data_IF_044868538982
#
_entry.id   IF_044868538982
#
_cell.length_a   1.000
_cell.length_b   1.000
_cell.length_c   1.000
_cell.angle_alpha   90.00
_cell.angle_beta   90.00
_cell.angle_gamma   90.00
#
_symmetry.space_group_name_H-M   'P 1'
#
loop_
_entity.id
_entity.type
_entity.pdbx_description
1 polymer ?
#
# COMPACT_ATOMS: atom_id res chain seq x y z
N UNK A 1 -15.27 16.41 30.08
CA UNK A 1 -13.67 16.45 28.86
C UNK A 1 -12.99 17.85 28.72
N UNK A 2 -11.57 18.24 29.11
CA UNK A 2 -10.87 19.32 29.14
C UNK A 2 -9.74 19.29 28.18
N UNK A 3 -9.22 17.86 27.34
CA UNK A 3 -7.79 17.51 26.28
C UNK A 3 -8.94 16.56 25.73
N UNK A 4 -8.45 16.92 24.60
CA UNK A 4 -8.36 15.27 23.51
C UNK A 4 -6.81 15.37 23.08
N UNK A 5 -6.48 13.97 22.97
CA UNK A 5 -5.18 13.56 21.96
C UNK A 5 -5.31 12.78 21.07
N UNK A 6 -4.80 13.02 19.66
CA UNK A 6 -4.87 11.90 18.87
C UNK A 6 -3.26 11.55 18.51
N UNK A 7 -2.87 9.96 18.37
CA UNK A 7 -1.84 9.14 17.87
C UNK A 7 -2.18 8.45 17.45
N UNK A 8 -1.10 8.18 16.24
CA UNK A 8 -0.81 7.41 15.45
C UNK A 8 -1.68 8.10 13.82
N UNK A 9 -2.27 8.63 13.83
CA UNK A 9 -2.69 9.25 12.79
C UNK A 9 -2.01 10.43 11.83
N UNK A 10 -1.46 10.36 10.49
CA UNK A 10 -1.18 10.79 9.73
C UNK A 10 -2.04 11.49 8.41
N UNK A 11 -3.35 10.78 8.03
CA UNK A 11 -4.69 11.61 7.06
C UNK A 11 -5.50 12.10 7.91
N UNK A 12 -5.53 11.43 9.43
CA UNK A 12 -6.34 12.20 9.97
C UNK A 12 -5.96 13.43 11.02
N UNK A 13 -6.69 14.40 10.90
CA UNK A 13 -6.74 15.28 12.27
C UNK A 13 -7.39 14.46 13.53
N UNK A 14 -7.07 15.22 14.44
CA UNK A 14 -7.77 15.19 15.44
C UNK A 14 -9.66 15.52 15.52
N UNK A 15 -9.20 16.77 15.17
CA UNK A 15 -10.19 17.19 14.85
C UNK A 15 -11.77 16.15 14.35
N UNK A 16 -11.44 15.82 13.09
CA UNK A 16 -11.98 14.80 12.10
C UNK A 16 -12.47 13.69 12.58
N UNK A 17 -11.44 13.24 13.26
CA UNK A 17 -11.17 11.69 14.19
C UNK A 17 -12.43 12.00 15.54
N UNK A 18 -12.34 13.09 16.44
CA UNK A 18 -13.56 13.13 16.98
C UNK A 18 -15.27 13.76 16.25
N UNK A 19 -15.17 14.44 15.45
CA UNK A 19 -16.36 14.62 14.52
C UNK A 19 -16.98 13.33 14.07
N UNK A 20 -16.35 12.18 13.76
CA UNK A 20 -16.61 10.78 13.00
C UNK A 20 -17.22 10.38 14.42
N UNK A 21 -16.95 9.88 15.54
CA UNK A 21 -17.68 9.68 17.20
C UNK A 21 -18.45 10.41 17.66
N UNK A 22 -18.67 12.28 17.19
CA UNK A 22 -19.52 12.67 17.94
C UNK A 22 -18.71 13.30 19.33
N UNK A 23 -17.73 13.17 19.02
CA UNK A 23 -16.96 13.06 20.96
C UNK A 23 -16.30 15.23 20.94
N UNK A 24 -17.30 15.68 21.82
CA UNK A 24 -16.36 17.27 22.28
C UNK A 24 -16.13 17.33 23.03
N UNK A 25 -15.19 18.43 23.66
CA UNK A 25 -14.60 18.67 24.74
C UNK A 25 -16.21 19.63 25.64
N UNK A 26 -16.03 18.68 26.45
CA UNK A 26 -17.26 18.70 27.63
C UNK A 26 -18.24 17.79 27.56
N UNK A 27 -17.68 16.77 27.18
CA UNK A 27 -18.40 15.51 27.12
C UNK A 27 -18.68 14.80 28.30
N UNK A 28 -19.43 14.49 28.95
CA UNK A 28 -19.20 13.15 29.96
C UNK A 28 -18.37 11.86 29.66
N UNK A 29 -16.89 12.03 30.15
CA UNK A 29 -16.27 10.61 29.77
C UNK A 29 -16.19 9.28 30.62
N UNK A 30 -17.30 9.09 31.48
CA UNK A 30 -17.78 7.75 31.92
C UNK A 30 -18.92 7.28 31.25
N UNK A 31 -19.88 8.36 30.78
CA UNK A 31 -20.88 8.22 29.88
C UNK A 31 -20.70 7.81 28.39
N UNK A 32 -19.75 8.24 27.79
CA UNK A 32 -18.92 8.06 26.63
C UNK A 32 -18.69 6.67 26.10
N UNK A 33 -19.69 6.36 25.29
CA UNK A 33 -19.07 4.75 24.50
C UNK A 33 -18.11 4.62 23.95
N UNK A 34 -16.90 4.31 24.59
CA UNK A 34 -15.24 4.17 23.60
C UNK A 34 -15.91 2.92 22.36
N UNK A 35 -16.05 1.74 23.04
CA UNK A 35 -16.29 0.81 21.80
C UNK A 35 -17.10 0.96 21.13
N UNK A 36 -18.13 1.92 21.29
CA UNK A 36 -19.21 2.14 20.04
C UNK A 36 -18.07 3.60 19.03
N UNK A 37 -17.15 4.03 19.38
CA UNK A 37 -16.49 4.83 18.85
C UNK A 37 -15.09 4.63 18.20
N UNK A 38 -14.87 3.37 18.97
CA UNK A 38 -13.85 2.74 17.95
C UNK A 38 -14.16 1.72 16.86
N UNK A 39 -15.56 0.87 16.86
CA UNK A 39 -16.09 0.24 16.17
C UNK A 39 -16.37 1.52 14.79
N UNK A 40 -16.65 2.86 15.23
CA UNK A 40 -17.23 4.07 13.73
C UNK A 40 -15.96 4.27 13.37
N UNK A 41 -15.12 4.60 13.87
CA UNK A 41 -13.87 4.49 13.29
C UNK A 41 -13.23 3.65 12.44
N UNK A 42 -13.10 2.39 12.47
CA UNK A 42 -12.94 1.08 12.23
C UNK A 42 -13.73 0.95 11.18
N UNK A 43 -15.01 1.61 10.94
CA UNK A 43 -15.78 1.47 9.26
C UNK A 43 -14.87 2.52 8.44
N UNK A 44 -13.97 2.94 8.42
CA UNK A 44 -13.32 4.24 7.69
C UNK A 44 -12.15 3.08 7.21
N UNK A 45 -12.08 2.37 5.44
CA UNK A 45 -11.45 1.57 5.27
C UNK A 45 -9.72 1.55 5.49
N UNK A 46 -9.38 3.14 6.19
CA UNK A 46 -8.30 4.15 5.65
C UNK A 46 -7.90 3.20 7.60
N UNK A 47 -8.20 2.83 8.45
CA UNK A 47 -8.23 2.66 9.72
C UNK A 47 -8.35 0.83 9.58
N UNK A 48 -7.45 0.38 10.25
CA UNK A 48 -7.23 -0.64 10.31
C UNK A 48 -7.57 -1.20 12.40
N UNK A 49 -7.33 0.46 13.25
CA UNK A 49 -7.87 -0.33 14.27
C UNK A 49 -7.71 0.91 15.15
N UNK A 50 -8.95 1.01 15.50
CA UNK A 50 -9.03 2.79 16.96
C UNK A 50 -9.07 1.91 18.68
N UNK A 51 -8.18 2.74 19.50
CA UNK A 51 -8.33 2.28 20.22
C UNK A 51 -8.80 3.74 21.09
N UNK A 52 -10.00 4.03 22.28
CA UNK A 52 -10.47 4.95 23.18
C UNK A 52 -9.66 4.62 24.60
N UNK A 53 -8.79 5.57 24.98
CA UNK A 53 -8.56 5.55 26.61
C UNK A 53 -8.99 6.88 27.58
N UNK A 54 -9.55 6.76 28.58
CA UNK A 54 -9.58 7.61 29.60
C UNK A 54 -8.46 8.13 29.97
N UNK A 55 -7.37 9.60 30.18
CA UNK A 55 -6.76 9.57 31.00
C UNK A 55 -7.33 10.45 32.12
N UNK A 56 -7.75 10.34 33.49
CA UNK A 56 -8.23 10.84 34.33
C UNK A 56 -7.22 11.79 34.83
N UNK A 57 -7.92 13.45 35.17
CA UNK A 57 -9.40 13.32 35.47
C UNK A 57 -9.88 14.31 34.13
N UNK A 58 -9.36 14.51 32.88
CA UNK A 58 -9.74 15.53 31.91
C UNK A 58 -9.73 15.43 30.25
N UNK A 59 -8.67 13.98 30.33
CA UNK A 59 -7.96 13.86 28.96
C UNK A 59 -8.88 12.36 27.83
N UNK A 60 -8.94 12.49 27.39
CA UNK A 60 -9.41 11.12 26.14
C UNK A 60 -7.82 11.48 25.13
N UNK A 61 -7.61 10.11 24.80
CA UNK A 61 -6.72 9.91 23.77
C UNK A 61 -7.53 8.94 23.46
N UNK A 62 -6.88 9.23 22.03
CA UNK A 62 -7.77 8.35 20.88
C UNK A 62 -6.21 7.98 20.02
N UNK A 63 -6.25 6.48 19.55
CA UNK A 63 -4.76 5.58 19.58
C UNK A 63 -5.48 5.51 18.20
N UNK A 64 -5.01 5.73 16.57
CA UNK A 64 -5.50 4.54 15.55
C UNK A 64 -4.29 4.31 14.98
N UNK A 65 -4.64 3.25 14.24
CA UNK A 65 -3.60 2.57 13.03
C UNK A 65 -4.07 2.43 12.33
N UNK A 66 -3.76 3.55 11.24
CA UNK A 66 -3.61 3.80 9.64
C UNK A 66 -3.24 2.68 8.72
N UNK A 67 -4.08 2.26 7.73
CA UNK A 67 -3.88 1.78 6.40
C UNK A 67 -3.00 2.59 5.49
N UNK A 68 -2.21 2.22 5.11
CA UNK A 68 -1.44 2.68 3.77
C UNK A 68 -1.59 2.42 2.64
N UNK A 69 -2.20 2.97 1.58
CA UNK A 69 -2.29 2.20 -0.13
C UNK A 69 -0.63 2.09 -0.45
N UNK A 70 -1.13 1.12 -1.21
CA UNK A 70 0.20 0.53 -1.79
C UNK A 70 0.66 0.42 -3.02
N UNK A 71 -0.45 0.32 -3.78
CA UNK A 71 -0.37 0.56 -5.61
C UNK A 71 -2.06 0.65 -5.57
N UNK A 72 -2.08 0.71 -7.11
CA UNK A 72 -3.35 0.92 -7.88
C UNK A 72 -3.94 -0.23 -8.94
N UNK A 73 -4.74 -0.78 -8.14
CA UNK A 73 -5.42 -1.78 -9.71
C UNK A 73 -6.82 -1.04 -10.58
N UNK A 74 -6.30 -0.81 -11.67
CA UNK A 74 -7.28 -0.46 -12.57
C UNK A 74 -8.68 -1.07 -12.81
N UNK A 75 -9.89 -0.03 -12.54
CA UNK A 75 -10.96 -1.50 -12.81
C UNK A 75 -11.86 0.01 -13.73
N UNK A 76 -12.34 -0.41 -14.21
CA UNK A 76 -13.59 0.41 -15.77
C UNK A 76 -13.20 1.85 -15.53
N UNK A 77 -12.56 1.96 -15.98
CA UNK A 77 -11.71 3.82 -16.05
C UNK A 77 -11.33 4.53 -14.36
N UNK A 78 -11.13 3.67 -13.46
CA UNK A 78 -11.01 4.42 -12.09
C UNK A 78 -9.86 3.62 -11.69
N UNK A 79 -9.46 4.09 -10.41
CA UNK A 79 -8.02 3.09 -9.76
C UNK A 79 -8.27 2.55 -8.64
N UNK A 80 -8.55 1.16 -8.16
CA UNK A 80 -8.75 0.83 -6.84
C UNK A 80 -7.40 1.09 -6.05
N UNK A 81 -7.43 2.07 -4.73
CA UNK A 81 -6.03 2.14 -3.85
C UNK A 81 -5.91 1.04 -2.83
N UNK A 82 -5.25 -0.12 -2.94
CA UNK A 82 -4.90 -1.23 -2.03
C UNK A 82 -4.00 -1.20 -1.17
N UNK A 83 -4.18 -1.74 -0.16
CA UNK A 83 -3.24 -1.45 1.23
C UNK A 83 -2.13 -3.10 0.82
N UNK A 84 -1.60 -3.15 1.94
CA UNK A 84 -0.30 -4.27 2.14
C UNK A 84 -1.21 -5.57 2.41
N UNK A 85 -2.32 -5.91 2.62
CA UNK A 85 -3.63 -7.19 2.68
C UNK A 85 -4.05 -7.41 1.12
N UNK A 86 -3.90 -6.05 0.16
CA UNK A 86 -5.11 -6.25 -0.80
C UNK A 86 -6.38 -5.58 -0.59
N UNK A 87 -6.44 -4.79 0.92
CA UNK A 87 -7.82 -4.19 0.45
C UNK A 87 -8.06 -3.19 0.00
N UNK A 88 -9.04 -2.60 -0.45
CA UNK A 88 -9.63 -1.92 -0.99
C UNK A 88 -9.73 -0.15 0.07
N UNK A 89 -8.85 0.27 0.15
CA UNK A 89 -9.04 1.31 0.76
C UNK A 89 -10.02 2.69 0.02
N UNK A 90 -9.82 3.32 -1.03
CA UNK A 90 -10.72 4.04 -1.90
C UNK A 90 -10.64 3.99 -3.17
N UNK A 91 -11.85 4.08 -3.52
CA UNK A 91 -11.80 4.34 -5.56
C UNK A 91 -11.73 5.70 -6.21
N UNK A 92 -11.05 6.08 -6.96
CA UNK A 92 -10.23 7.38 -7.85
C UNK A 92 -10.65 6.99 -8.77
N UNK A 93 -10.67 8.13 -9.40
CA UNK A 93 -10.92 8.58 -11.13
C UNK A 93 -9.95 8.94 -11.62
N UNK A 94 -8.87 9.06 -10.55
CA UNK A 94 -6.98 9.70 -11.60
C UNK A 94 -5.84 9.12 -10.10
N UNK A 95 -4.92 8.62 -10.41
CA UNK A 95 -3.98 8.45 -9.41
C UNK A 95 -3.42 9.77 -9.05
N UNK A 96 -3.22 9.89 -7.73
CA UNK A 96 -2.53 11.11 -7.04
C UNK A 96 -1.46 10.69 -6.41
N UNK A 97 -1.07 9.57 -5.91
CA UNK A 97 0.33 9.24 -5.07
C UNK A 97 1.30 8.80 -6.45
N UNK A 98 2.60 9.16 -5.52
CA UNK A 98 3.48 7.74 -6.28
C UNK A 98 3.57 6.59 -5.85
N UNK A 99 2.91 6.15 -6.59
CA UNK A 99 2.16 4.38 -6.07
C UNK A 99 2.16 3.93 -7.36
N UNK A 100 2.97 2.30 -7.53
CA UNK A 100 2.80 1.35 -7.83
C UNK A 100 1.43 1.19 -9.15
N UNK A 101 0.71 1.47 -10.19
CA UNK A 101 -0.05 -0.06 -10.98
C UNK A 101 -0.05 -1.14 -10.99
N UNK A 102 -0.81 -1.77 -10.65
CA UNK A 102 -0.88 -3.07 -10.68
C UNK A 102 -1.20 -3.45 -11.73
N UNK A 103 -0.83 -4.35 -12.69
CA UNK A 103 -1.58 -5.34 -13.49
C UNK A 103 -1.62 -6.77 -12.96
N UNK A 104 -2.76 -7.38 -13.89
CA UNK A 104 -3.16 -8.80 -13.45
C UNK A 104 -3.49 -9.08 -12.88
N UNK A 105 -4.26 -8.45 -12.19
CA UNK A 105 -5.25 -8.91 -11.25
C UNK A 105 -6.81 -9.19 -12.03
N UNK A 106 -7.39 -10.51 -11.39
CA UNK A 106 -8.57 -10.83 -12.09
C UNK A 106 -9.41 -10.52 -11.28
N UNK A 107 -10.60 -10.17 -11.15
CA UNK A 107 -11.88 -9.91 -10.48
C UNK A 107 -12.94 -9.33 -10.86
N UNK A 108 -13.94 -9.49 -10.68
CA UNK A 108 -15.11 -9.28 -11.10
C UNK A 108 -16.10 -8.06 -10.59
N UNK A 109 -15.64 -7.83 -8.82
CA UNK A 109 -16.56 -6.72 -8.60
C UNK A 109 -15.53 -6.65 -6.90
N UNK A 110 -15.99 -5.65 -6.55
CA UNK A 110 -15.70 -5.51 -5.11
C UNK A 110 -16.02 -4.97 -4.31
N UNK A 111 -15.64 -4.81 -2.92
CA UNK A 111 -16.38 -4.12 -1.92
C UNK A 111 -14.90 -2.95 -1.03
N UNK A 112 -15.06 -1.82 -1.02
CA UNK A 112 -14.92 -0.80 0.08
C UNK A 112 -14.16 -1.03 1.25
N UNK A 113 -12.98 -1.24 2.11
CA UNK A 113 -13.34 -1.94 2.91
C UNK A 113 -12.84 -3.24 3.07
N UNK A 114 -12.66 -4.09 1.93
CA UNK A 114 -12.91 -5.72 2.23
C UNK A 114 -11.25 -5.66 1.13
N UNK A 115 -11.11 -7.01 1.41
CA UNK A 115 -10.12 -7.56 0.47
C UNK A 115 -10.59 -7.64 -0.48
N UNK A 116 -9.34 -7.11 -1.72
CA UNK A 116 -9.94 -7.86 -3.27
C UNK A 116 -10.45 -9.33 -3.64
N UNK A 117 -11.34 -9.38 -4.13
CA UNK A 117 -11.58 -11.02 -4.05
C UNK A 117 -10.94 -11.66 -5.64
N UNK A 118 -10.32 -11.64 -5.84
CA UNK A 118 -9.74 -11.75 -7.03
C UNK A 118 -9.69 -13.59 -7.20
N UNK A 119 -9.86 -13.77 -8.41
CA UNK A 119 -9.64 -15.40 -8.90
C UNK A 119 -8.46 -15.62 -9.06
N UNK A 120 -7.17 -15.00 -9.55
CA UNK A 120 -5.65 -15.40 -9.13
C UNK A 120 -4.96 -15.00 -8.06
N UNK A 121 -5.27 -16.25 -6.96
CA UNK A 121 -4.75 -15.47 -5.60
C UNK A 121 -3.15 -15.87 -5.75
N UNK A 122 -2.66 -16.57 -6.79
CA UNK A 122 -1.08 -16.21 -6.77
C UNK A 122 -0.43 -15.02 -6.98
N UNK A 123 -1.17 -14.60 -7.96
CA UNK A 123 -0.68 -13.07 -8.19
C UNK A 123 -1.42 -11.68 -7.32
N UNK A 124 -2.02 -11.86 -6.59
CA UNK A 124 -2.45 -11.01 -5.40
C UNK A 124 -1.19 -11.72 -4.27
N UNK A 125 -1.10 -12.94 -3.94
CA UNK A 125 0.03 -13.14 -3.19
C UNK A 125 1.43 -12.61 -3.47
N UNK A 126 1.61 -12.64 -4.87
CA UNK A 126 3.16 -12.29 -5.50
C UNK A 126 3.21 -10.42 -4.90
N UNK A 127 2.18 -9.92 -5.27
CA UNK A 127 1.87 -8.54 -5.31
C UNK A 127 2.25 -8.19 -4.17
N UNK A 128 1.88 -8.59 -3.25
CA UNK A 128 1.41 -8.72 -1.26
C UNK A 128 3.67 -8.05 -1.18
N UNK A 129 3.87 -9.70 -1.63
CA UNK A 129 5.11 -10.06 -1.43
C UNK A 129 5.96 -8.80 -2.13
N UNK A 130 5.93 -8.17 -3.15
CA UNK A 130 6.42 -7.58 -4.14
C UNK A 130 6.59 -5.81 -3.54
N UNK A 131 5.35 -5.73 -3.03
CA UNK A 131 4.93 -4.33 -2.30
C UNK A 131 5.26 -4.19 -1.14
N UNK A 132 6.02 -5.45 -0.51
CA UNK A 132 6.04 -5.64 1.04
C UNK A 132 7.67 -5.18 0.69
N UNK A 133 8.31 -5.66 0.01
CA UNK A 133 9.68 -5.66 -0.32
C UNK A 133 9.95 -3.99 -0.66
N UNK A 134 9.05 -3.49 -1.71
CA UNK A 134 9.45 -2.18 -2.23
C UNK A 134 9.25 -1.13 -1.20
N UNK A 135 8.41 -1.78 -0.25
CA UNK A 135 8.78 -0.48 0.94
C UNK A 135 10.10 -0.57 1.63
N UNK A 136 9.95 -1.86 1.73
CA UNK A 136 11.65 -2.35 2.77
C UNK A 136 12.63 -1.56 2.19
N UNK A 137 12.61 -1.20 0.86
CA UNK A 137 14.15 -0.92 0.08
C UNK A 137 13.52 0.24 -0.66
N UNK A 138 12.17 1.06 -0.07
CA UNK A 138 12.16 2.68 -0.50
C UNK A 138 11.87 2.90 -1.85
N UNK A 139 11.12 1.97 -2.69
CA UNK A 139 11.14 2.32 -4.55
C UNK A 139 9.74 2.09 -4.33
N UNK A 140 8.36 2.39 -3.49
CA UNK A 140 6.93 2.24 -4.36
C UNK A 140 6.64 3.45 -4.57
N UNK A 141 7.43 4.55 -4.95
CA UNK A 141 7.22 6.10 -5.24
C UNK A 141 8.05 6.43 -6.55
N UNK A 142 9.05 5.04 -6.79
CA UNK A 142 9.88 4.98 -7.72
C UNK A 142 9.39 4.15 -8.82
N UNK A 143 8.38 3.15 -8.58
CA UNK A 143 8.14 2.15 -9.69
C UNK A 143 6.29 2.45 -10.13
N UNK A 144 6.37 2.74 -11.54
CA UNK A 144 5.25 3.09 -12.22
C UNK A 144 4.10 1.89 -12.00
N UNK A 145 4.95 0.73 -12.71
CA UNK A 145 3.75 -0.10 -12.47
C UNK A 145 4.80 -1.74 -12.78
N UNK A 146 3.56 -2.79 -11.90
CA UNK A 146 3.75 -4.17 -11.14
C UNK A 146 3.27 -4.69 -12.50
N UNK A 147 3.61 -5.73 -13.05
CA UNK A 147 2.51 -6.51 -13.82
C UNK A 147 2.93 -7.77 -13.66
N UNK A 148 1.85 -8.57 -13.00
CA UNK A 148 1.68 -10.28 -12.08
C UNK A 148 0.69 -11.00 -12.88
N UNK A 149 0.63 -10.47 -14.58
CA UNK A 149 -0.42 -11.38 -15.36
C UNK A 149 -0.03 -12.77 -15.11
N UNK A 150 1.05 -13.06 -14.86
CA UNK A 150 2.38 -14.12 -14.91
C UNK A 150 3.11 -13.91 -13.93
N UNK A 151 2.21 -14.73 -12.75
CA UNK A 151 3.21 -14.55 -11.39
C UNK A 151 4.38 -15.60 -11.47
N UNK A 152 4.24 -16.17 -12.32
CA UNK A 152 6.08 -17.01 -12.71
C UNK A 152 7.39 -16.27 -13.87
N UNK A 153 6.70 -14.93 -14.23
CA UNK A 153 6.75 -14.26 -15.22
C UNK A 153 6.79 -12.86 -15.40
N UNK A 154 7.34 -12.20 -13.59
CA UNK A 154 6.79 -10.86 -13.22
C UNK A 154 7.41 -9.59 -14.22
N UNK A 155 7.44 -8.23 -14.39
CA UNK A 155 7.85 -7.26 -14.90
C UNK A 155 7.42 -6.02 -13.75
N UNK A 156 8.44 -4.85 -13.32
CA UNK A 156 8.16 -3.77 -12.65
C UNK A 156 8.60 -2.90 -13.77
N UNK A 157 8.21 -1.51 -13.96
CA UNK A 157 8.83 -0.32 -14.83
C UNK A 157 8.89 0.88 -13.99
N UNK A 158 10.29 1.24 -14.31
CA UNK A 158 10.88 2.50 -13.26
C UNK A 158 11.35 3.70 -14.22
N UNK A 159 11.18 4.52 -14.87
CA UNK A 159 10.85 5.43 -15.41
C UNK A 159 10.69 4.66 -17.10
N UNK A 160 11.41 4.73 -17.41
CA UNK A 160 11.59 4.30 -19.32
C UNK A 160 12.06 2.83 -19.27
N UNK A 161 12.59 2.42 -17.91
CA UNK A 161 13.44 0.66 -18.16
C UNK A 161 12.11 -0.62 -17.78
N UNK A 162 12.36 -1.03 -18.18
CA UNK A 162 12.05 -2.45 -17.53
C UNK A 162 12.69 -3.14 -17.65
N UNK A 163 11.66 -3.71 -16.21
CA UNK A 163 12.37 -4.55 -15.08
C UNK A 163 12.44 -6.48 -14.96
N UNK A 164 12.57 -6.91 -15.81
CA UNK A 164 12.17 -8.76 -15.69
C UNK A 164 12.54 -9.17 -14.22
N UNK A 165 11.65 -9.31 -13.23
CA UNK A 165 11.82 -10.29 -12.17
C UNK A 165 11.93 -11.81 -12.72
N UNK A 166 10.72 -12.33 -13.14
CA UNK A 166 10.79 -13.70 -13.27
C UNK A 166 9.83 -13.73 -12.06
N UNK A 167 9.90 -15.11 -11.45
CA UNK A 167 9.44 -15.49 -10.64
C UNK A 167 9.91 -14.92 -9.15
N UNK A 168 9.74 -14.68 -8.12
CA UNK A 168 10.03 -14.45 -6.68
C UNK A 168 10.65 -15.39 -5.94
N UNK A 169 11.36 -16.67 -6.53
CA UNK A 169 12.57 -16.90 -5.69
C UNK A 169 13.68 -15.83 -5.53
N UNK A 170 14.31 -15.91 -4.25
CA UNK A 170 15.36 -14.76 -3.80
C UNK A 170 14.62 -13.53 -4.41
N UNK A 171 13.39 -13.06 -4.21
CA UNK A 171 12.64 -11.81 -4.51
C UNK A 171 13.42 -10.90 -3.80
N UNK A 172 13.83 -11.41 -2.01
CA UNK A 172 14.64 -10.27 -1.41
C UNK A 172 15.60 -9.71 -1.65
N UNK A 173 16.32 -10.30 -2.55
CA UNK A 173 17.54 -10.01 -3.35
C UNK A 173 17.28 -9.25 -4.34
N UNK A 174 16.24 -10.08 -5.19
CA UNK A 174 16.02 -9.16 -6.80
C UNK A 174 15.63 -7.45 -6.37
N UNK A 175 14.71 -7.25 -5.39
CA UNK A 175 14.20 -6.04 -5.26
C UNK A 175 15.58 -5.20 -4.17
N UNK A 176 16.50 -6.31 -3.77
CA UNK A 176 17.43 -5.14 -3.64
C UNK A 176 18.60 -4.83 -4.68
N UNK A 177 18.81 -5.72 -5.33
CA UNK A 177 19.83 -5.19 -6.78
C UNK A 177 19.06 -4.36 -7.82
N UNK A 178 17.22 -4.74 -7.76
CA UNK A 178 16.62 -3.23 -8.66
C UNK A 178 16.82 -2.02 -7.73
N UNK A 179 17.14 -2.25 -6.55
CA UNK A 179 17.06 -0.54 -5.87
C UNK A 179 18.41 -0.03 -6.03
N UNK A 180 19.68 -1.10 -5.97
CA UNK A 180 20.81 -0.21 -6.55
C UNK A 180 21.48 0.15 -8.09
N UNK A 181 20.56 -0.73 -9.04
CA UNK A 181 21.06 -0.63 -10.43
C UNK A 181 20.04 0.82 -10.74
N UNK A 182 18.88 0.79 -10.54
CA UNK A 182 17.70 1.41 -10.77
C UNK A 182 18.41 3.22 -10.64
N UNK A 183 18.62 3.28 -9.01
CA UNK A 183 19.53 4.21 -9.12
C UNK A 183 20.87 5.13 -9.86
N UNK A 184 21.59 3.84 -10.47
CA UNK A 184 22.54 3.91 -11.25
C UNK A 184 22.42 4.61 -12.77
N UNK A 185 21.02 3.91 -13.19
CA UNK A 185 20.46 4.18 -14.62
C UNK A 185 20.04 5.45 -14.19
N UNK A 186 20.61 6.81 -15.39
CA UNK A 186 19.94 8.29 -16.40
C UNK A 186 18.32 8.11 -16.42
N UNK A 187 17.27 8.87 -15.82
CA UNK A 187 16.12 8.67 -16.24
C UNK A 187 15.38 8.90 -17.34
N UNK A 188 16.07 9.47 -18.05
CA UNK A 188 16.32 9.57 -19.97
C UNK A 188 16.67 8.41 -20.44
N UNK A 189 17.11 7.08 -19.99
CA UNK A 189 17.82 6.38 -20.56
C UNK A 189 16.75 5.03 -20.22
N UNK A 190 16.76 4.70 -21.78
CA UNK A 190 15.42 3.28 -22.01
C UNK A 190 16.40 2.00 -22.12
N UNK A 191 15.75 0.76 -21.46
CA UNK A 191 16.56 -0.68 -21.65
C UNK A 191 15.35 -1.52 -20.75
N UNK A 192 16.16 -2.60 -21.13
CA UNK A 192 15.88 -4.05 -19.97
C UNK A 192 17.15 -4.41 -19.13
N UNK A 193 16.31 -4.35 -17.83
CA UNK A 193 17.02 -4.95 -16.36
C UNK A 193 16.31 -6.56 -16.32
N UNK A 194 17.28 -7.63 -16.31
CA UNK A 194 16.66 -8.76 -16.55
C UNK A 194 17.73 -9.12 -14.74
N UNK A 195 17.01 -9.37 -14.21
CA UNK A 195 17.21 -9.75 -13.16
C UNK A 195 16.27 -11.04 -12.77
N UNK A 196 15.72 -11.73 -13.80
CA UNK A 196 15.33 -13.22 -13.49
C UNK A 196 16.28 -14.42 -12.95
N UNK A 197 17.34 -14.25 -13.73
CA UNK A 197 18.29 -15.37 -13.64
C UNK A 197 19.00 -15.39 -12.34
N UNK A 198 18.77 -14.56 -11.46
CA UNK A 198 19.05 -14.23 -9.93
C UNK A 198 18.57 -15.65 -9.05
N UNK A 199 17.38 -16.43 -9.50
CA UNK A 199 16.88 -17.62 -8.97
C UNK A 199 18.63 -18.41 -8.91
N UNK A 200 19.55 -18.43 -9.57
CA UNK A 200 20.83 -19.31 -9.84
C UNK A 200 21.88 -18.20 -8.94
N UNK A 201 22.88 -18.62 -8.39
CA UNK A 201 23.57 -17.30 -7.56
C UNK A 201 24.85 -17.26 -8.61
N UNK A 202 24.95 -18.20 -9.84
CA UNK A 202 25.69 -17.98 -10.70
C UNK A 202 25.49 -17.12 -11.94
N UNK A 203 24.29 -16.52 -11.76
CA UNK A 203 23.34 -16.01 -12.94
C UNK A 203 24.09 -14.20 -12.94
N UNK A 204 24.33 -13.79 -14.29
CA UNK A 204 24.83 -12.31 -14.09
C UNK A 204 23.66 -11.24 -14.26
N UNK A 205 23.31 -10.40 -13.60
CA UNK A 205 22.67 -8.85 -13.94
C UNK A 205 23.04 -8.82 -15.37
N UNK A 206 21.96 -8.39 -16.40
CA UNK A 206 22.26 -7.92 -17.32
C UNK A 206 21.13 -6.75 -17.57
N UNK A 207 21.90 -5.44 -18.12
CA UNK A 207 21.19 -4.39 -18.65
C UNK A 207 21.15 -4.17 -20.13
N UNK A 208 20.45 -3.99 -21.02
CA UNK A 208 20.30 -4.08 -22.05
C UNK A 208 19.88 -2.28 -22.50
N UNK A 209 20.43 -1.86 -23.07
CA UNK A 209 19.63 -0.15 -24.17
C UNK A 209 19.13 -0.85 -25.22
N UNK A 210 18.26 0.23 -24.65
CA UNK A 210 17.07 0.45 -26.24
C UNK A 210 17.21 1.49 -26.91
N UNK A 211 17.59 1.30 -28.33
CA UNK A 211 17.88 2.66 -29.29
C UNK A 211 16.21 3.12 -29.64
#
# INVERSE_FOLDING_TARGET
MKKIEGEGASQFTTSELCEKIGLSKGDNLLLFSKGRAEKTLEKSPYIASAKLSAKLPHTMKITIKERKARGYVPYMGSYLYIDEEGRVLEVAGSCRDALPLVKGLKFDSFTEGEILPVQNTDALAVILEISQLMEKYELLDEVVEIDVSKPKDIYAYVNQVQIHLGNMTNGDMKIQYMQQIVKTIPKEDRGILDLSGLDNPKANVTFQYLT
#
